data_IF_812810342598
#
_entry.id   IF_812810342598
#
_cell.length_a   1.000
_cell.length_b   1.000
_cell.length_c   1.000
_cell.angle_alpha   90.00
_cell.angle_beta   90.00
_cell.angle_gamma   90.00
#
_symmetry.space_group_name_H-M   'P 1'
#
loop_
_entity.id
_entity.type
_entity.pdbx_description
1 polymer ?
#
# COMPACT_ATOMS: atom_id res chain seq x y z
N UNK A 1 52.92 -11.59 4.24
CA UNK A 1 51.48 -10.84 4.80
C UNK A 1 51.58 -8.95 4.93
N UNK A 2 51.45 -8.39 3.69
CA UNK A 2 50.54 -7.01 4.24
C UNK A 2 49.81 -6.62 4.97
N UNK A 3 50.03 -6.29 6.64
CA UNK A 3 49.09 -5.88 7.55
C UNK A 3 48.61 -4.92 6.82
N UNK A 4 46.73 -4.73 6.61
CA UNK A 4 46.09 -3.66 6.25
C UNK A 4 46.29 -2.28 7.16
N UNK A 5 46.42 -1.52 6.96
CA UNK A 5 46.47 -0.11 7.36
C UNK A 5 45.15 0.19 8.34
N UNK A 6 45.13 0.73 9.73
CA UNK A 6 43.69 0.38 10.28
C UNK A 6 42.45 1.51 9.85
N UNK A 7 42.97 2.38 8.82
CA UNK A 7 42.24 3.00 8.09
C UNK A 7 41.20 2.07 7.07
N UNK A 8 42.01 1.41 6.09
CA UNK A 8 41.20 0.58 5.22
C UNK A 8 40.67 -0.73 5.84
N UNK A 9 40.70 -0.88 7.19
CA UNK A 9 40.15 -1.97 8.18
C UNK A 9 38.37 -1.29 8.58
N UNK A 10 38.80 0.29 9.07
CA UNK A 10 37.51 0.51 9.34
C UNK A 10 36.71 0.87 8.03
N UNK A 11 37.09 1.31 7.33
CA UNK A 11 35.93 1.30 6.07
C UNK A 11 35.60 0.40 5.49
N UNK A 12 36.31 -0.81 5.35
CA UNK A 12 35.75 -1.93 5.12
C UNK A 12 34.65 -2.52 5.98
N UNK A 13 34.75 -2.48 7.30
CA UNK A 13 33.66 -2.46 8.54
C UNK A 13 32.76 -1.72 8.37
N UNK A 14 32.90 -0.45 7.98
CA UNK A 14 32.09 0.55 8.12
C UNK A 14 30.90 0.41 6.68
N UNK A 15 31.32 -0.30 5.17
CA UNK A 15 30.94 -0.35 4.28
C UNK A 15 30.03 -1.80 4.49
N UNK A 16 30.42 -2.97 5.27
CA UNK A 16 29.85 -3.63 5.50
C UNK A 16 28.33 -3.63 6.39
N UNK A 17 28.81 -2.72 7.91
CA UNK A 17 27.57 -1.97 8.03
C UNK A 17 26.44 -1.85 7.56
N UNK A 18 26.68 -0.30 6.84
CA UNK A 18 25.86 0.26 5.92
C UNK A 18 25.47 -1.13 4.58
N UNK A 19 26.03 -1.93 4.10
CA UNK A 19 25.20 -2.92 3.75
C UNK A 19 24.48 -3.62 4.08
N UNK A 20 25.01 -4.01 6.04
CA UNK A 20 23.71 -4.29 6.37
C UNK A 20 22.64 -3.50 6.84
N UNK A 21 22.53 -2.75 7.44
CA UNK A 21 21.48 -1.73 7.28
C UNK A 21 20.42 -1.60 5.94
N UNK A 22 21.19 -1.33 4.91
CA UNK A 22 20.22 -1.31 3.68
C UNK A 22 19.56 -2.22 3.06
N UNK A 23 20.29 -3.66 3.03
CA UNK A 23 19.39 -4.84 3.25
C UNK A 23 18.37 -4.94 3.93
N UNK A 24 18.65 -4.71 5.54
CA UNK A 24 17.45 -4.75 6.23
C UNK A 24 16.61 -3.72 6.19
N UNK A 25 16.58 -2.31 5.74
CA UNK A 25 15.59 -1.19 5.23
C UNK A 25 14.97 -1.93 3.66
N UNK A 26 15.63 -2.59 2.75
CA UNK A 26 15.10 -3.27 1.80
C UNK A 26 14.14 -4.32 2.16
N UNK A 27 14.64 -4.95 2.92
CA UNK A 27 13.41 -6.45 3.67
C UNK A 27 12.31 -5.65 4.55
N UNK A 28 12.56 -4.80 4.73
CA UNK A 28 11.08 -3.92 5.72
C UNK A 28 10.55 -3.47 4.32
N UNK A 29 11.18 -2.60 3.26
CA UNK A 29 10.52 -2.43 2.48
C UNK A 29 9.79 -3.01 0.97
N UNK A 30 10.17 -4.50 0.94
CA UNK A 30 9.48 -5.57 0.66
C UNK A 30 8.42 -6.29 1.56
N UNK A 31 8.42 -6.37 2.20
CA UNK A 31 7.42 -7.01 3.15
C UNK A 31 6.07 -5.80 3.18
N UNK A 32 6.60 -4.11 3.25
CA UNK A 32 5.30 -3.47 3.45
C UNK A 32 4.42 -3.28 2.19
N UNK A 33 5.06 -3.53 1.08
CA UNK A 33 4.84 -3.30 -0.43
C UNK A 33 3.63 -4.95 -0.61
N UNK A 34 4.24 -5.72 -0.28
CA UNK A 34 3.41 -7.09 -0.19
C UNK A 34 2.46 -7.04 0.60
N UNK A 35 2.20 -6.46 1.61
CA UNK A 35 1.25 -6.29 2.80
C UNK A 35 -0.13 -5.50 2.09
N UNK A 36 0.37 -4.03 1.53
CA UNK A 36 0.26 -3.17 0.82
C UNK A 36 -0.59 -3.81 -0.26
N UNK A 37 -0.50 -4.57 -1.08
CA UNK A 37 -0.40 -5.09 -2.20
C UNK A 37 -1.52 -6.50 -2.05
N UNK A 38 -1.29 -6.99 -1.05
CA UNK A 38 -2.26 -8.81 -0.46
C UNK A 38 -3.47 -7.63 -0.06
N UNK A 39 -3.39 -5.99 1.17
CA UNK A 39 -4.76 -5.58 1.16
C UNK A 39 -5.84 -5.06 -0.05
N UNK A 40 -4.88 -4.35 -1.32
CA UNK A 40 -5.70 -3.91 -2.13
C UNK A 40 -6.53 -5.12 -2.85
N UNK A 41 -5.75 -6.10 -3.28
CA UNK A 41 -6.42 -7.13 -4.07
C UNK A 41 -7.91 -7.52 -3.20
N UNK A 42 -7.68 -7.62 -1.89
CA UNK A 42 -8.80 -7.79 -0.83
C UNK A 42 -9.96 -6.68 -1.03
N UNK A 43 -9.24 -5.19 -0.86
CA UNK A 43 -10.26 -4.48 -1.02
C UNK A 43 -11.19 -3.88 -2.36
N UNK A 44 -9.92 -3.91 -3.84
CA UNK A 44 -9.88 -3.64 -4.71
C UNK A 44 -11.30 -4.48 -5.63
N UNK A 45 -12.04 -5.49 -5.66
CA UNK A 45 -13.04 -6.19 -6.10
C UNK A 45 -14.60 -5.48 -5.30
N UNK A 46 -13.99 -5.07 -3.88
CA UNK A 46 -15.36 -4.92 -3.18
C UNK A 46 -15.72 -2.98 -3.57
N UNK A 47 -14.74 -2.44 -3.82
CA UNK A 47 -14.94 -0.95 -4.30
C UNK A 47 -15.30 -0.71 -5.15
N UNK A 48 -15.05 -2.02 -6.54
CA UNK A 48 -14.87 -1.72 -8.04
C UNK A 48 -16.48 -1.56 -8.23
N UNK A 49 -17.05 -2.34 -7.53
CA UNK A 49 -19.05 -2.23 -7.85
C UNK A 49 -19.33 -0.87 -7.40
N UNK A 50 -18.93 0.16 -6.08
CA UNK A 50 -18.82 1.22 -6.22
C UNK A 50 -18.87 2.46 -6.97
N UNK A 51 -17.46 2.19 -7.90
CA UNK A 51 -16.76 3.62 -8.66
C UNK A 51 -17.88 3.65 -9.67
N UNK A 52 -17.91 4.64 -9.74
CA UNK A 52 -18.54 5.46 -11.05
C UNK A 52 -17.79 5.20 -12.67
N UNK A 53 -18.51 4.78 -13.42
CA UNK A 53 -18.12 4.58 -14.92
C UNK A 53 -17.27 5.49 -15.84
N UNK A 54 -17.19 6.98 -15.21
CA UNK A 54 -16.08 7.57 -15.32
C UNK A 54 -15.33 8.52 -14.33
N UNK A 55 -14.64 7.22 -13.37
CA UNK A 55 -13.71 7.07 -12.31
C UNK A 55 -12.67 6.09 -13.25
N UNK A 56 -11.81 6.63 -13.69
CA UNK A 56 -10.57 5.81 -14.42
C UNK A 56 -9.48 5.90 -13.66
N UNK A 57 -9.03 6.67 -12.57
CA UNK A 57 -7.68 6.55 -11.95
C UNK A 57 -7.64 5.48 -10.81
N UNK A 58 -6.31 4.99 -10.68
CA UNK A 58 -6.00 4.05 -9.93
C UNK A 58 -6.97 2.83 -9.98
N UNK A 59 -7.43 2.06 -10.82
CA UNK A 59 -8.36 1.31 -11.18
C UNK A 59 -7.63 0.21 -12.49
N UNK A 60 -8.03 -0.97 -12.25
CA UNK A 60 -8.27 -2.46 -13.17
C UNK A 60 -8.44 -2.17 -14.66
N UNK A 61 -7.47 -2.53 -15.59
CA UNK A 61 -7.75 -1.79 -16.68
C UNK A 61 -8.65 -0.61 -17.15
N UNK A 62 -8.24 0.33 -16.67
CA UNK A 62 -8.81 2.04 -16.79
C UNK A 62 -7.30 2.23 -17.36
N UNK A 63 -7.39 3.63 -18.45
CA UNK A 63 -5.95 4.20 -18.79
C UNK A 63 -6.41 5.97 -18.93
N UNK A 64 -5.69 6.32 -18.51
CA UNK A 64 -5.54 7.79 -18.68
C UNK A 64 -6.33 8.01 -20.26
N UNK A 65 -6.02 7.41 -21.18
CA UNK A 65 -6.39 7.68 -22.69
C UNK A 65 -7.85 7.08 -22.58
N UNK A 66 -8.46 6.49 -22.28
CA UNK A 66 -9.86 5.81 -21.81
C UNK A 66 -10.38 7.80 -21.13
N UNK A 67 -9.66 8.06 -20.17
CA UNK A 67 -10.85 9.27 -19.33
C UNK A 67 -10.35 10.25 -20.33
N UNK A 68 -9.54 10.77 -20.73
CA UNK A 68 -9.48 11.98 -21.91
C UNK A 68 -10.60 11.53 -23.16
N UNK A 69 -10.52 10.56 -24.11
CA UNK A 69 -11.38 10.40 -24.89
C UNK A 69 -13.07 10.25 -24.44
N UNK A 70 -13.50 9.61 -22.97
CA UNK A 70 -14.77 9.66 -22.58
C UNK A 70 -14.96 11.46 -22.08
N UNK A 71 -14.18 12.12 -21.53
CA UNK A 71 -14.29 13.85 -21.40
C UNK A 71 -14.46 14.22 -23.00
N UNK A 72 -14.07 14.00 -24.31
CA UNK A 72 -14.11 14.38 -25.65
C UNK A 72 -15.05 14.21 -26.28
N UNK A 73 -15.58 13.28 -25.81
CA UNK A 73 -17.00 12.56 -26.49
C UNK A 73 -18.36 13.40 -25.56
N UNK A 74 -18.03 13.39 -24.65
CA UNK A 74 -18.91 13.58 -23.93
C UNK A 74 -18.79 15.45 -23.77
N UNK A 75 -18.26 16.28 -23.84
CA UNK A 75 -18.32 18.01 -24.69
C UNK A 75 -18.61 18.18 -26.13
N UNK A 76 -18.07 17.28 -26.64
CA UNK A 76 -18.22 17.00 -28.09
C UNK A 76 -19.68 16.76 -28.35
N UNK A 77 -20.12 15.98 -27.83
CA UNK A 77 -21.86 15.30 -28.47
C UNK A 77 -22.79 16.66 -27.50
N UNK A 78 -22.73 16.88 -26.08
CA UNK A 78 -23.01 17.76 -25.51
C UNK A 78 -22.93 19.19 -25.50
N UNK A 79 -22.11 19.59 -26.70
CA UNK A 79 -21.67 20.85 -27.01
C UNK A 79 -21.65 21.77 -25.65
N UNK A 80 -20.81 21.40 -24.48
CA UNK A 80 -20.32 22.15 -23.59
C UNK A 80 -19.53 23.10 -24.02
N UNK A 81 -19.50 24.09 -23.77
CA UNK A 81 -19.32 25.16 -23.62
C UNK A 81 -17.73 25.48 -22.54
N UNK A 82 -17.71 25.31 -21.50
CA UNK A 82 -17.20 25.68 -20.25
C UNK A 82 -16.69 24.28 -20.03
N UNK A 83 -15.59 24.36 -18.93
CA UNK A 83 -14.97 22.84 -18.29
C UNK A 83 -14.57 23.69 -16.98
N UNK A 84 -14.71 23.08 -15.94
CA UNK A 84 -14.36 23.31 -14.58
C UNK A 84 -13.30 22.28 -14.40
N UNK A 85 -11.62 22.91 -14.12
CA UNK A 85 -10.82 22.23 -13.74
C UNK A 85 -10.50 22.50 -12.39
N UNK A 86 -10.61 20.98 -11.60
CA UNK A 86 -10.67 21.04 -9.93
C UNK A 86 -9.82 20.16 -9.42
N UNK A 87 -8.53 20.75 -8.85
CA UNK A 87 -7.58 19.36 -8.37
C UNK A 87 -7.70 19.67 -6.43
N UNK A 88 -7.24 18.49 -5.96
CA UNK A 88 -7.22 18.93 -4.07
C UNK A 88 -5.53 19.24 -3.86
N UNK A 89 -5.66 20.18 -3.24
CA UNK A 89 -3.94 20.47 -2.41
C UNK A 89 -3.98 19.49 -1.21
N UNK A 90 -2.50 18.72 -1.75
CA UNK A 90 -2.03 17.36 -0.50
C UNK A 90 -3.41 16.61 -0.19
N UNK A 91 -3.72 16.04 -0.85
CA UNK A 91 -5.08 14.65 -0.77
C UNK A 91 -4.30 14.31 0.28
N UNK A 92 -3.60 13.30 0.00
CA UNK A 92 -2.90 12.17 0.92
C UNK A 92 -2.83 12.56 2.04
N UNK A 93 -1.88 13.69 2.54
CA UNK A 93 -1.51 14.51 3.93
C UNK A 93 -2.56 14.81 4.61
N UNK A 94 -3.83 15.09 3.96
CA UNK A 94 -4.77 16.33 4.34
C UNK A 94 -5.74 15.10 4.82
N UNK A 95 -5.90 13.90 4.71
CA UNK A 95 -7.38 13.12 4.43
C UNK A 95 -7.51 12.77 6.13
N UNK A 96 -8.69 12.76 6.63
CA UNK A 96 -9.15 12.78 7.75
C UNK A 96 -9.32 10.73 8.16
N UNK A 97 -8.37 10.88 8.33
CA UNK A 97 -8.65 8.95 8.87
C UNK A 97 -9.87 8.73 9.42
N UNK A 98 -10.45 8.96 10.66
CA UNK A 98 -11.84 9.48 11.21
C UNK A 98 -12.81 9.18 9.97
N UNK A 99 -12.88 10.25 9.13
CA UNK A 99 -14.06 9.52 7.73
C UNK A 99 -13.35 8.78 7.24
N UNK A 100 -12.40 8.40 6.89
CA UNK A 100 -11.71 7.22 5.90
C UNK A 100 -12.03 6.12 6.39
N UNK A 101 -12.03 5.66 7.57
CA UNK A 101 -12.72 4.67 8.92
C UNK A 101 -14.04 4.19 8.71
N UNK A 102 -14.53 5.33 8.86
CA UNK A 102 -16.28 5.38 8.67
C UNK A 102 -17.02 5.49 7.36
N UNK A 103 -16.33 5.65 5.79
CA UNK A 103 -16.30 4.84 4.89
C UNK A 103 -16.05 3.46 4.86
N UNK A 104 -14.97 2.85 5.20
CA UNK A 104 -14.66 1.52 5.28
C UNK A 104 -15.00 0.65 6.07
N UNK A 105 -15.78 1.27 7.07
CA UNK A 105 -16.64 0.22 8.22
C UNK A 105 -17.98 0.02 7.33
N UNK A 106 -18.83 0.76 6.16
CA UNK A 106 -19.82 0.13 5.49
C UNK A 106 -19.88 -0.77 4.86
N UNK A 107 -18.32 -0.72 4.26
CA UNK A 107 -18.67 -2.12 3.35
C UNK A 107 -17.10 -3.25 4.11
N UNK A 108 -16.20 -2.66 4.70
CA UNK A 108 -15.21 -3.97 5.50
C UNK A 108 -15.85 -3.88 6.94
N UNK A 109 -16.41 -5.22 7.25
CA UNK A 109 -16.37 -5.52 8.59
C UNK A 109 -15.86 -7.07 9.20
N UNK A 110 -15.42 -7.32 8.53
CA UNK A 110 -14.27 -8.46 8.82
C UNK A 110 -12.85 -7.97 10.01
N UNK A 111 -12.87 -7.75 11.19
CA UNK A 111 -11.98 -7.66 11.91
C UNK A 111 -10.66 -8.10 11.37
N UNK A 112 -10.00 -9.04 11.04
CA UNK A 112 -8.87 -9.24 10.48
C UNK A 112 -8.78 -8.60 9.39
N UNK A 113 -9.90 -7.54 8.69
CA UNK A 113 -9.30 -7.06 7.21
C UNK A 113 -8.44 -5.62 8.04
N UNK A 114 -10.15 -5.35 9.04
CA UNK A 114 -9.55 -4.15 9.60
C UNK A 114 -8.16 -3.54 10.01
N UNK A 115 -7.80 -4.93 10.67
CA UNK A 115 -6.37 -5.16 11.40
C UNK A 115 -5.73 -4.84 10.63
N UNK A 116 -5.81 -5.43 9.19
CA UNK A 116 -4.71 -5.45 8.32
C UNK A 116 -4.73 -3.44 7.34
N UNK A 117 -5.52 -3.26 7.33
CA UNK A 117 -5.87 -2.01 6.53
C UNK A 117 -5.15 -1.13 7.80
N UNK A 118 -5.67 -1.25 9.11
CA UNK A 118 -5.01 -0.33 10.71
C UNK A 118 -3.43 -0.57 10.08
N UNK A 119 -2.87 -1.49 10.16
CA UNK A 119 -1.63 -1.88 9.76
C UNK A 119 -1.04 -0.59 8.69
N UNK A 120 -1.89 -1.29 7.65
CA UNK A 120 -1.13 -0.14 6.39
C UNK A 120 -1.45 1.02 6.57
N UNK A 121 -2.47 1.57 7.06
CA UNK A 121 -2.85 2.93 7.22
C UNK A 121 -1.66 3.72 8.67
N UNK A 122 -1.78 2.79 9.89
CA UNK A 122 -0.45 3.00 10.24
C UNK A 122 0.92 3.22 10.02
N UNK A 123 1.60 2.54 8.66
CA UNK A 123 2.44 2.19 8.30
C UNK A 123 2.82 3.59 7.84
N UNK A 124 1.80 4.21 6.78
CA UNK A 124 1.78 5.85 6.56
C UNK A 124 2.31 6.55 7.25
N UNK A 125 2.06 6.35 8.70
CA UNK A 125 2.46 7.53 9.67
C UNK A 125 3.55 6.69 10.47
N UNK A 126 4.72 5.66 10.10
CA UNK A 126 5.26 5.05 10.53
C UNK A 126 6.56 5.47 10.30
N UNK A 127 6.63 5.88 9.13
CA UNK A 127 7.76 6.51 8.32
C UNK A 127 8.43 7.79 8.95
N UNK A 128 7.96 8.39 10.31
CA UNK A 128 8.43 9.03 11.49
C UNK A 128 9.17 9.02 12.44
N UNK A 129 9.35 7.18 12.67
CA UNK A 129 9.86 7.20 14.26
C UNK A 129 10.78 5.25 13.68
N UNK A 130 11.97 5.31 13.69
CA UNK A 130 12.88 4.11 13.72
C UNK A 130 12.74 3.67 14.86
N UNK A 131 12.98 2.74 15.25
CA UNK A 131 13.38 1.01 16.64
C UNK A 131 11.56 0.50 16.79
N UNK A 132 10.64 0.19 16.21
CA UNK A 132 9.91 -1.25 16.95
C UNK A 132 10.12 -2.41 15.07
N UNK A 133 11.10 -2.87 15.61
CA UNK A 133 11.16 -4.25 14.98
C UNK A 133 10.47 -5.50 15.46
N UNK A 134 10.43 -5.54 17.22
CA UNK A 134 9.92 -6.52 17.37
C UNK A 134 8.34 -6.56 17.54
N UNK A 135 7.84 -5.20 17.21
CA UNK A 135 6.29 -4.88 17.47
C UNK A 135 5.82 -5.51 15.81
N UNK A 136 6.45 -5.28 14.89
CA UNK A 136 6.57 -5.23 13.59
C UNK A 136 7.09 -6.79 13.37
N UNK A 137 7.68 -7.47 14.08
CA UNK A 137 7.86 -9.03 13.64
C UNK A 137 6.67 -9.85 14.17
N UNK A 138 6.16 -9.76 15.23
CA UNK A 138 4.96 -10.16 16.21
C UNK A 138 4.29 -10.04 14.84
N UNK A 139 3.67 -8.61 14.77
CA UNK A 139 2.80 -8.55 13.58
C UNK A 139 2.78 -9.48 12.55
N UNK A 140 3.64 -9.60 11.67
CA UNK A 140 4.03 -9.90 10.67
C UNK A 140 3.80 -11.86 10.99
N UNK A 141 3.84 -12.54 12.00
CA UNK A 141 3.56 -13.94 12.39
C UNK A 141 2.37 -13.70 12.37
N UNK A 142 1.13 -12.99 13.05
CA UNK A 142 -0.34 -13.14 13.15
C UNK A 142 -0.32 -12.58 11.69
N UNK A 143 -0.33 -12.29 11.02
CA UNK A 143 -0.79 -11.64 9.57
C UNK A 143 -0.69 -13.51 8.92
N UNK A 144 0.27 -13.36 8.67
CA UNK A 144 1.12 -14.47 7.77
C UNK A 144 0.20 -15.80 8.26
N UNK A 145 0.02 -16.37 9.66
CA UNK A 145 -1.02 -17.37 10.27
C UNK A 145 -2.42 -16.82 9.72
N UNK A 146 -2.65 -16.10 9.82
CA UNK A 146 -4.07 -15.23 9.43
C UNK A 146 -4.49 -15.70 7.72
N UNK A 147 -3.34 -15.41 7.44
CA UNK A 147 -3.82 -15.35 5.50
C UNK A 147 -3.64 -16.92 5.61
N UNK A 148 -2.53 -17.54 5.89
CA UNK A 148 -2.41 -18.95 5.67
C UNK A 148 -3.99 -19.77 5.85
N UNK A 149 -4.82 -19.33 7.44
CA UNK A 149 -5.96 -19.84 7.85
C UNK A 149 -6.67 -19.67 6.86
N UNK A 150 -6.74 -18.42 6.18
CA UNK A 150 -8.00 -17.91 5.52
C UNK A 150 -7.74 -18.87 4.02
N UNK A 151 -6.41 -18.87 3.50
CA UNK A 151 -6.13 -19.50 2.08
C UNK A 151 -6.56 -21.00 2.39
N UNK A 152 -6.43 -21.59 3.37
CA UNK A 152 -6.86 -22.82 4.01
C UNK A 152 -7.86 -23.39 4.20
N UNK A 153 -8.95 -22.14 4.16
CA UNK A 153 -9.93 -22.14 4.77
C UNK A 153 -11.18 -22.83 2.92
N UNK A 154 -10.36 -21.55 1.86
CA UNK A 154 -10.88 -22.07 0.69
C UNK A 154 -10.65 -22.88 0.09
N UNK A 155 -9.39 -23.64 -0.04
CA UNK A 155 -9.16 -24.97 -0.23
C UNK A 155 -9.24 -26.04 0.18
N UNK A 156 -10.49 -26.44 0.06
CA UNK A 156 -11.15 -28.17 0.79
C UNK A 156 -9.69 -29.31 0.90
N UNK A 157 -9.47 -29.62 1.37
CA UNK A 157 -8.51 -30.81 2.22
C UNK A 157 -7.40 -30.97 0.76
N UNK A 158 -6.20 -31.31 1.44
CA UNK A 158 -5.11 -31.87 0.72
C UNK A 158 -5.48 -33.08 0.17
N UNK A 159 -5.45 -33.89 -0.81
CA UNK A 159 -5.32 -34.87 -1.28
C UNK A 159 -3.98 -35.21 -0.90
#
# INVERSE_FOLDING_TARGET
MKKMSTVKVQIAERAKKLKGEALHSLYDLIEDKVLQASVQKVIEPIYEEEFKPFSYDFRPGCSQHQAINCMFKHVSLHRMRDIIDADLKDYFGSINHGILWKFLEKRVKDGVIRRAIDNVIQHYSYYGITFNYRGIFSYYRNVRRCLSKWLNRRGGKPK
#
